data_IF_747654790097
#
_entry.id   IF_747654790097
#
_cell.length_a   1.000
_cell.length_b   1.000
_cell.length_c   1.000
_cell.angle_alpha   90.00
_cell.angle_beta   90.00
_cell.angle_gamma   90.00
#
_symmetry.space_group_name_H-M   'P 1'
#
loop_
_entity.id
_entity.type
_entity.pdbx_description
1 polymer ?
#
# COMPACT_ATOMS: atom_id res chain seq x y z
N UNK A 1 5.40 -96.86 -41.40
CA UNK A 1 4.29 -97.39 -40.91
C UNK A 1 3.81 -96.61 -39.63
N UNK A 2 2.34 -95.75 -39.74
CA UNK A 2 1.86 -95.48 -40.53
C UNK A 2 0.63 -94.16 -40.07
N UNK A 3 0.83 -92.61 -40.39
CA UNK A 3 -0.49 -92.65 -41.03
C UNK A 3 -0.57 -91.33 -40.11
N UNK A 4 -1.13 -90.15 -40.77
CA UNK A 4 -1.73 -89.24 -39.85
C UNK A 4 -3.13 -89.23 -39.35
N UNK A 5 -3.47 -87.93 -38.15
CA UNK A 5 -4.48 -87.57 -38.23
C UNK A 5 -4.57 -85.76 -37.74
N UNK A 6 -5.46 -85.19 -38.63
CA UNK A 6 -6.07 -83.31 -38.79
C UNK A 6 -6.64 -83.78 -38.03
N UNK A 7 -6.45 -82.52 -36.69
CA UNK A 7 -7.77 -81.91 -36.55
C UNK A 7 -7.14 -80.36 -35.92
N UNK A 8 -7.20 -79.41 -36.62
CA UNK A 8 -7.19 -77.80 -36.26
C UNK A 8 -8.35 -77.55 -36.15
N UNK A 9 -9.01 -77.03 -34.67
CA UNK A 9 -9.62 -75.95 -34.13
C UNK A 9 -9.55 -74.76 -33.75
N UNK A 10 -10.14 -74.25 -34.04
CA UNK A 10 -9.65 -72.36 -33.74
C UNK A 10 -10.25 -72.32 -32.52
N UNK A 11 -9.02 -71.92 -31.61
CA UNK A 11 -9.66 -70.88 -30.20
C UNK A 11 -8.89 -69.94 -29.70
N UNK A 12 -9.09 -68.75 -30.72
CA UNK A 12 -8.57 -67.23 -30.16
C UNK A 12 -9.27 -67.22 -29.03
N UNK A 13 -8.62 -66.47 -27.96
CA UNK A 13 -9.09 -65.55 -26.93
C UNK A 13 -7.60 -65.22 -25.95
N UNK A 14 -7.66 -63.73 -26.48
CA UNK A 14 -8.10 -62.40 -26.13
C UNK A 14 -7.33 -62.16 -24.72
N UNK A 15 -6.35 -60.99 -24.82
CA UNK A 15 -5.36 -60.31 -24.31
C UNK A 15 -6.76 -60.08 -23.18
N UNK A 16 -6.78 -60.30 -21.87
CA UNK A 16 -7.48 -59.11 -20.76
C UNK A 16 -6.56 -57.86 -20.76
N UNK A 17 -7.00 -56.83 -22.00
CA UNK A 17 -7.05 -55.70 -21.32
C UNK A 17 -7.94 -55.27 -20.07
N UNK A 18 -7.25 -54.70 -18.96
CA UNK A 18 -8.19 -54.25 -17.41
C UNK A 18 -8.48 -53.33 -17.96
N UNK A 19 -10.17 -53.00 -17.95
CA UNK A 19 -9.90 -51.26 -18.35
C UNK A 19 -9.32 -50.74 -16.95
N UNK A 20 -8.53 -50.03 -17.00
CA UNK A 20 -8.18 -48.66 -16.60
C UNK A 20 -9.34 -47.63 -16.19
N UNK A 21 -10.22 -47.91 -15.17
CA UNK A 21 -11.49 -47.02 -15.01
C UNK A 21 -11.32 -45.44 -14.76
N UNK A 22 -10.78 -44.93 -16.07
CA UNK A 22 -10.71 -43.63 -15.44
C UNK A 22 -11.92 -42.53 -15.94
N UNK A 23 -12.86 -42.88 -14.99
CA UNK A 23 -14.62 -42.70 -15.15
C UNK A 23 -14.71 -42.30 -13.69
N UNK A 24 -14.37 -41.70 -12.94
CA UNK A 24 -14.45 -40.76 -11.89
C UNK A 24 -13.40 -40.42 -11.19
N UNK A 25 -12.44 -39.67 -12.03
CA UNK A 25 -11.27 -38.59 -11.35
C UNK A 25 -11.82 -37.26 -11.99
N UNK A 26 -12.36 -37.08 -13.05
CA UNK A 26 -13.04 -35.61 -13.31
C UNK A 26 -13.97 -35.34 -12.03
N UNK A 27 -14.51 -36.09 -11.27
CA UNK A 27 -15.66 -35.00 -10.23
C UNK A 27 -15.07 -34.96 -8.45
N UNK A 28 -14.09 -35.79 -8.70
CA UNK A 28 -13.25 -35.80 -7.59
C UNK A 28 -11.64 -34.94 -7.32
N UNK A 29 -11.57 -34.75 -8.88
CA UNK A 29 -10.59 -33.92 -8.64
C UNK A 29 -11.14 -32.07 -8.89
N UNK A 30 -12.48 -32.28 -9.65
CA UNK A 30 -13.08 -30.77 -9.91
C UNK A 30 -13.10 -30.21 -8.26
N UNK A 31 -13.64 -31.30 -7.21
CA UNK A 31 -14.09 -30.37 -6.13
C UNK A 31 -12.62 -30.19 -5.38
N UNK A 32 -11.29 -30.69 -5.12
CA UNK A 32 -10.15 -30.67 -4.79
C UNK A 32 -9.32 -29.76 -5.46
N UNK A 33 -9.21 -29.20 -6.83
CA UNK A 33 -9.39 -27.85 -7.22
C UNK A 33 -9.97 -27.04 -6.94
N UNK A 34 -11.54 -26.69 -6.96
CA UNK A 34 -12.48 -26.08 -5.74
C UNK A 34 -11.97 -25.50 -5.10
N UNK A 35 -11.33 -26.35 -3.92
CA UNK A 35 -10.56 -25.99 -2.68
C UNK A 35 -9.51 -25.50 -2.56
N UNK A 36 -8.75 -25.85 -3.24
CA UNK A 36 -7.52 -25.09 -3.62
C UNK A 36 -7.98 -23.68 -4.28
N UNK A 37 -8.74 -23.70 -4.90
CA UNK A 37 -8.67 -22.12 -5.56
C UNK A 37 -9.25 -21.40 -4.43
N UNK A 38 -10.53 -21.93 -3.57
CA UNK A 38 -10.90 -21.20 -2.75
C UNK A 38 -9.83 -20.88 -1.24
N UNK A 39 -9.08 -21.70 -1.21
CA UNK A 39 -8.14 -21.41 -0.08
C UNK A 39 -6.85 -20.34 -0.68
N UNK A 40 -6.31 -20.56 -1.77
CA UNK A 40 -5.78 -19.24 -2.45
C UNK A 40 -6.31 -17.93 -2.63
N UNK A 41 -7.85 -18.03 -2.85
CA UNK A 41 -8.25 -16.51 -2.59
C UNK A 41 -8.45 -16.49 -1.41
N UNK A 42 -8.59 -17.13 -0.19
CA UNK A 42 -8.69 -16.81 1.05
C UNK A 42 -7.43 -16.01 1.66
N UNK A 43 -6.17 -16.94 1.13
CA UNK A 43 -4.77 -17.17 1.83
C UNK A 43 -4.43 -15.46 1.34
N UNK A 44 -4.48 -15.11 -0.39
CA UNK A 44 -4.13 -14.00 -0.89
C UNK A 44 -4.95 -12.65 -0.03
N UNK A 45 -6.36 -12.67 -0.50
CA UNK A 45 -7.21 -11.67 0.52
C UNK A 45 -7.17 -11.09 1.54
N UNK A 46 -6.43 -12.46 2.67
CA UNK A 46 -5.95 -11.96 3.80
C UNK A 46 -4.98 -11.36 3.75
N UNK A 47 -3.72 -11.73 3.26
CA UNK A 47 -2.17 -11.15 2.96
C UNK A 47 -2.42 -9.93 2.35
N UNK A 48 -3.49 -9.63 1.41
CA UNK A 48 -3.67 -8.21 0.88
C UNK A 48 -4.00 -7.00 1.70
N UNK A 49 -5.17 -8.04 2.77
CA UNK A 49 -5.84 -7.46 3.70
C UNK A 49 -4.48 -6.75 4.92
N UNK A 50 -4.13 -7.64 5.15
CA UNK A 50 -3.15 -7.47 6.01
C UNK A 50 -1.75 -6.54 5.52
N UNK A 51 -1.65 -6.64 4.79
CA UNK A 51 -0.69 -5.61 3.85
C UNK A 51 -1.18 -4.05 3.53
N UNK A 52 -2.29 -4.08 3.17
CA UNK A 52 -2.76 -2.92 3.15
C UNK A 52 -3.14 -2.03 4.88
N UNK A 53 -3.55 -2.74 5.71
CA UNK A 53 -4.02 -2.97 7.10
C UNK A 53 -2.53 -2.39 7.63
N UNK A 54 -1.37 -3.05 7.40
CA UNK A 54 -0.04 -2.94 7.98
C UNK A 54 0.32 -1.46 7.59
N UNK A 55 0.70 -1.45 5.82
CA UNK A 55 0.86 0.16 5.35
C UNK A 55 0.06 1.00 5.98
N UNK A 56 -1.04 1.05 6.06
CA UNK A 56 -1.69 2.20 6.73
C UNK A 56 -1.60 2.77 8.49
N UNK A 57 -1.01 1.45 9.31
CA UNK A 57 -0.53 1.89 10.47
C UNK A 57 0.96 2.16 10.68
N UNK A 58 1.54 1.63 9.33
CA UNK A 58 3.21 2.01 9.32
C UNK A 58 2.81 3.40 8.96
N UNK A 59 2.11 3.68 7.90
CA UNK A 59 2.30 5.17 7.13
C UNK A 59 1.94 6.18 7.77
N UNK A 60 0.48 5.73 8.76
CA UNK A 60 -0.03 6.95 9.88
C UNK A 60 1.74 7.01 11.16
N UNK A 61 2.44 5.99 11.61
CA UNK A 61 3.08 6.52 12.22
C UNK A 61 4.38 7.24 11.39
N UNK A 62 4.58 6.83 10.52
CA UNK A 62 5.76 7.33 9.67
C UNK A 62 5.21 9.13 9.69
N UNK A 63 3.90 8.97 9.14
CA UNK A 63 3.29 11.17 9.17
C UNK A 63 3.49 11.50 10.61
N UNK A 64 3.51 10.89 11.33
CA UNK A 64 3.64 11.44 12.77
C UNK A 64 4.83 11.45 13.19
N UNK A 65 5.66 10.38 13.06
CA UNK A 65 7.52 10.82 13.29
C UNK A 65 7.82 11.99 12.35
N UNK A 66 7.47 12.21 10.97
CA UNK A 66 8.06 13.07 10.10
C UNK A 66 7.35 14.68 10.61
N UNK A 67 6.27 14.51 11.27
CA UNK A 67 5.09 15.96 11.56
C UNK A 67 6.23 16.38 12.85
N UNK A 68 6.34 15.19 13.89
CA UNK A 68 7.05 15.78 14.97
C UNK A 68 8.75 16.09 15.17
N UNK A 69 9.36 15.17 14.24
CA UNK A 69 10.46 15.55 13.55
C UNK A 69 10.83 16.75 13.08
N UNK A 70 10.30 17.21 11.82
CA UNK A 70 10.32 17.96 11.13
C UNK A 70 9.67 19.50 12.11
N UNK A 71 8.79 19.38 13.00
CA UNK A 71 8.53 20.47 14.29
C UNK A 71 9.61 20.70 15.09
N UNK A 72 10.64 19.82 15.37
CA UNK A 72 11.58 19.85 16.38
C UNK A 72 12.79 20.54 15.57
N UNK A 73 13.16 19.30 14.52
CA UNK A 73 14.44 19.67 13.99
C UNK A 73 14.67 20.83 12.73
N UNK A 74 13.18 21.30 12.03
CA UNK A 74 13.25 22.50 11.04
C UNK A 74 13.32 23.75 11.43
N UNK A 75 12.54 23.61 12.87
CA UNK A 75 11.90 25.30 13.30
C UNK A 75 13.18 25.57 14.00
N UNK A 76 13.32 27.15 13.13
CA UNK A 76 14.61 28.23 13.74
C UNK A 76 14.34 29.03 13.82
N UNK A 77 14.74 29.92 14.74
CA UNK A 77 14.78 31.66 15.48
C UNK A 77 13.46 32.01 14.85
N UNK A 78 13.60 32.32 13.24
CA UNK A 78 12.58 32.52 12.57
C UNK A 78 11.33 32.01 11.67
N UNK A 79 11.58 30.91 12.67
CA UNK A 79 10.74 29.64 11.80
C UNK A 79 11.47 28.65 10.82
N UNK A 80 10.36 28.18 9.70
CA UNK A 80 10.80 27.39 8.60
C UNK A 80 11.32 28.52 7.53
N UNK A 81 12.86 28.42 7.58
CA UNK A 81 13.08 29.09 6.45
C UNK A 81 13.56 28.77 5.38
N UNK A 82 13.38 27.68 4.85
CA UNK A 82 13.88 27.08 3.80
C UNK A 82 12.67 27.66 2.52
N UNK A 83 13.69 27.50 1.22
CA UNK A 83 13.17 28.54 0.22
C UNK A 83 12.50 27.19 -0.87
N UNK A 84 12.22 25.71 -0.52
CA UNK A 84 11.76 25.37 -0.92
C UNK A 84 11.12 23.80 -0.64
N UNK A 85 10.49 23.00 -1.02
CA UNK A 85 9.91 21.73 -0.02
C UNK A 85 10.72 20.74 -0.62
N UNK A 86 11.85 20.97 -1.65
CA UNK A 86 12.88 20.12 -2.01
C UNK A 86 14.08 20.18 -1.10
N UNK A 87 14.56 21.04 -0.87
CA UNK A 87 15.33 21.68 0.26
C UNK A 87 15.13 21.47 1.74
N UNK A 88 13.95 21.36 2.24
CA UNK A 88 13.35 21.31 3.35
C UNK A 88 13.23 19.37 3.48
N UNK A 89 12.64 19.05 2.75
CA UNK A 89 12.43 17.16 2.55
C UNK A 89 13.95 16.68 2.41
N UNK A 90 14.93 17.41 2.17
CA UNK A 90 16.30 16.81 2.06
C UNK A 90 17.00 17.01 2.83
N UNK A 91 16.86 18.46 3.91
CA UNK A 91 17.49 18.69 5.25
C UNK A 91 16.94 17.47 6.05
N UNK A 92 15.48 17.12 6.33
CA UNK A 92 14.82 16.15 7.20
C UNK A 92 15.49 14.22 7.28
N UNK A 93 16.09 14.30 5.54
CA UNK A 93 16.16 13.09 5.35
C UNK A 93 18.10 13.28 5.47
N UNK A 94 18.58 14.07 5.40
CA UNK A 94 20.16 14.23 5.91
C UNK A 94 20.30 14.35 7.40
N UNK A 95 18.95 15.42 7.98
CA UNK A 95 19.63 14.28 9.73
C UNK A 95 18.77 13.10 10.11
N UNK A 96 18.31 12.55 9.27
CA UNK A 96 18.16 10.83 9.38
C UNK A 96 16.95 10.75 10.29
N UNK A 97 16.07 11.86 10.45
CA UNK A 97 14.55 12.37 10.52
C UNK A 97 13.71 11.63 9.96
N UNK A 98 13.74 10.84 9.13
CA UNK A 98 13.08 10.34 8.00
C UNK A 98 12.59 8.93 8.59
N UNK A 99 11.40 8.56 8.68
CA UNK A 99 11.07 6.81 8.98
C UNK A 99 11.97 6.04 8.40
N UNK A 100 12.82 4.59 9.08
CA UNK A 100 13.58 3.86 8.82
C UNK A 100 12.78 3.00 7.75
N UNK A 101 10.99 2.59 7.55
CA UNK A 101 10.32 1.90 6.75
C UNK A 101 9.86 2.78 5.10
N UNK A 102 10.26 4.16 5.20
CA UNK A 102 10.05 4.66 3.95
C UNK A 102 11.62 4.66 2.78
N UNK A 103 10.95 4.78 1.35
CA UNK A 103 11.99 4.61 0.86
C UNK A 103 12.31 5.99 0.18
N UNK A 104 13.64 6.43 0.71
CA UNK A 104 14.80 7.34 0.40
C UNK A 104 15.56 7.59 -1.19
N UNK A 105 15.16 8.23 -2.33
CA UNK A 105 15.68 8.09 -3.45
C UNK A 105 16.91 9.71 -3.44
N UNK A 106 17.86 9.14 -4.43
CA UNK A 106 19.12 10.07 -4.35
C UNK A 106 19.86 10.11 -3.42
N UNK A 107 21.25 11.07 -3.08
CA UNK A 107 22.16 11.00 -2.07
C UNK A 107 21.48 11.94 -1.10
N UNK A 108 21.08 10.81 0.08
CA UNK A 108 21.19 11.39 1.28
C UNK A 108 22.11 12.65 1.91
N UNK A 109 23.17 12.65 1.26
CA UNK A 109 23.96 13.80 1.63
C UNK A 109 24.46 15.13 1.01
N UNK A 110 23.30 15.03 -0.11
CA UNK A 110 23.26 16.31 -0.55
C UNK A 110 22.23 17.40 -0.81
N UNK A 111 20.65 17.24 0.37
CA UNK A 111 20.00 17.52 0.63
C UNK A 111 19.04 17.94 -0.75
N UNK A 112 18.78 17.04 -1.69
CA UNK A 112 18.02 17.34 -2.26
C UNK A 112 17.28 15.83 -2.30
N UNK A 113 17.54 14.95 -1.48
CA UNK A 113 17.24 13.29 -1.48
C UNK A 113 15.16 13.95 -1.67
N UNK A 114 14.79 13.11 -2.27
CA UNK A 114 13.13 12.17 -2.29
C UNK A 114 13.25 11.50 -1.29
N UNK A 115 11.60 11.34 -0.86
CA UNK A 115 11.12 10.59 0.07
C UNK A 115 9.46 9.97 -0.62
N UNK A 116 9.45 8.76 -0.45
CA UNK A 116 8.33 8.23 -1.00
C UNK A 116 7.78 7.04 -0.12
N UNK A 117 5.90 6.89 -0.32
CA UNK A 117 5.55 6.37 0.82
C UNK A 117 5.45 4.91 -0.17
N UNK A 118 4.59 4.22 1.00
CA UNK A 118 4.55 2.45 0.82
C UNK A 118 3.71 2.08 -0.65
N UNK A 119 3.27 3.09 -1.26
CA UNK A 119 2.62 3.14 -2.62
C UNK A 119 3.62 3.81 -3.83
N UNK A 120 4.58 4.25 -3.40
CA UNK A 120 5.76 4.80 -4.26
C UNK A 120 4.99 5.71 -4.95
N UNK A 121 4.20 6.71 -3.63
CA UNK A 121 3.75 8.01 -3.92
C UNK A 121 4.83 9.41 -3.31
N UNK A 122 5.42 10.44 -3.48
CA UNK A 122 6.19 11.28 -3.37
C UNK A 122 5.86 11.85 -1.92
N UNK A 123 6.36 11.78 -0.85
CA UNK A 123 6.47 12.51 0.10
C UNK A 123 7.20 13.75 0.33
N UNK A 124 6.60 14.87 0.69
CA UNK A 124 7.54 16.17 0.68
C UNK A 124 6.74 17.00 1.84
N UNK A 125 8.13 17.44 2.55
CA UNK A 125 7.72 18.46 3.64
C UNK A 125 8.27 20.11 3.15
N UNK A 126 6.86 20.70 3.68
CA UNK A 126 7.50 22.39 2.68
C UNK A 126 7.09 23.09 3.90
N UNK A 127 7.49 24.17 3.61
CA UNK A 127 7.21 25.33 4.59
C UNK A 127 5.72 26.10 4.27
N UNK A 128 4.85 26.20 5.13
CA UNK A 128 3.85 27.20 5.30
C UNK A 128 4.26 28.67 5.57
N UNK A 129 3.50 29.64 4.61
CA UNK A 129 3.09 30.76 5.76
C UNK A 129 1.95 30.63 6.42
N UNK A 130 1.74 30.38 7.42
CA UNK A 130 0.77 30.69 8.75
C UNK A 130 0.58 32.04 9.80
N UNK A 131 -0.51 32.44 9.01
CA UNK A 131 -0.96 34.02 9.76
C UNK A 131 0.17 35.24 9.57
N UNK A 132 0.56 35.39 7.89
CA UNK A 132 1.45 35.55 7.24
C UNK A 132 3.35 35.69 7.40
N UNK A 133 3.57 34.45 8.37
CA UNK A 133 5.23 33.96 8.97
C UNK A 133 5.28 33.06 8.31
N UNK A 134 6.18 32.54 8.00
CA UNK A 134 6.57 31.08 7.89
C UNK A 134 7.11 30.61 9.04
N UNK A 135 5.54 29.99 9.50
CA UNK A 135 5.84 29.58 11.07
C UNK A 135 5.34 28.22 11.01
N UNK A 136 4.43 28.07 9.88
CA UNK A 136 4.16 26.34 9.84
C UNK A 136 4.95 25.47 8.61
N UNK A 137 4.45 24.39 7.98
CA UNK A 137 4.72 23.22 7.04
C UNK A 137 3.71 22.71 7.10
N UNK A 138 3.99 22.09 5.98
CA UNK A 138 2.47 20.73 5.23
C UNK A 138 3.75 19.86 5.28
N UNK A 139 2.86 18.27 5.48
CA UNK A 139 3.53 17.30 5.09
C UNK A 139 2.31 16.79 4.18
N UNK A 140 3.09 16.22 2.62
CA UNK A 140 2.03 16.17 1.37
C UNK A 140 2.60 14.55 1.47
N UNK A 141 1.36 13.89 0.79
CA UNK A 141 1.35 12.45 0.34
C UNK A 141 0.71 12.16 -0.78
N UNK A 142 1.43 11.72 -1.82
CA UNK A 142 0.95 11.11 -3.57
C UNK A 142 0.58 9.97 -3.61
N UNK A 143 -0.28 9.67 -4.17
CA UNK A 143 -0.88 8.36 -5.01
C UNK A 143 -1.18 7.42 -3.83
N UNK A 144 -2.00 8.13 -2.43
CA UNK A 144 -2.21 7.37 -2.02
C UNK A 144 -3.74 6.72 -1.89
N UNK A 145 -3.43 5.53 -2.05
CA UNK A 145 -4.83 4.11 -2.31
C UNK A 145 -5.96 4.92 -1.40
N UNK A 146 -7.51 4.59 -1.80
CA UNK A 146 -8.83 5.53 -1.36
C UNK A 146 -9.15 4.56 0.29
N UNK A 147 -8.52 3.36 0.15
CA UNK A 147 -8.64 2.78 1.99
C UNK A 147 -7.67 3.54 2.46
N UNK A 148 -6.75 3.98 2.28
CA UNK A 148 -5.52 4.42 3.17
C UNK A 148 -6.07 5.42 3.06
N UNK A 149 -6.34 6.49 2.28
CA UNK A 149 -7.06 7.88 2.14
C UNK A 149 -7.73 7.81 3.23
N UNK A 150 -8.65 6.96 3.48
CA UNK A 150 -10.18 7.31 4.51
C UNK A 150 -9.19 7.09 5.83
N UNK A 151 -8.44 5.86 6.15
CA UNK A 151 -7.72 5.50 7.52
C UNK A 151 -6.71 6.57 7.85
N UNK A 152 -6.13 6.99 6.88
CA UNK A 152 -5.44 7.46 7.36
C UNK A 152 -5.26 8.96 7.64
N UNK A 153 -6.76 9.44 6.80
CA UNK A 153 -7.20 11.14 7.21
C UNK A 153 -7.98 10.80 8.59
N UNK A 154 -8.81 10.03 8.92
CA UNK A 154 -9.69 9.78 9.90
C UNK A 154 -8.23 9.77 11.52
N UNK A 155 -7.33 8.75 11.17
CA UNK A 155 -6.39 8.04 12.35
C UNK A 155 -5.91 9.59 12.94
N UNK A 156 -5.11 10.20 11.69
CA UNK A 156 -4.29 11.82 12.31
C UNK A 156 -5.26 12.87 12.82
N UNK A 157 -6.61 12.92 11.80
CA UNK A 157 -7.83 13.75 12.93
C UNK A 157 -7.63 13.55 14.02
N UNK A 158 -7.90 12.19 14.48
CA UNK A 158 -8.15 11.39 16.05
C UNK A 158 -6.47 12.46 16.68
N UNK A 159 -5.33 12.23 16.66
CA UNK A 159 -4.49 12.78 17.32
C UNK A 159 -4.30 13.79 17.65
N UNK A 160 -4.59 14.85 17.08
CA UNK A 160 -4.69 16.19 16.82
C UNK A 160 -2.93 17.03 16.41
N UNK A 161 -2.47 16.57 15.68
CA UNK A 161 -1.30 17.12 15.46
C UNK A 161 -1.14 17.93 14.51
N UNK A 162 -1.98 17.80 13.78
CA UNK A 162 -2.06 18.38 12.69
C UNK A 162 -3.38 19.95 12.66
N UNK A 163 -2.57 21.08 12.54
CA UNK A 163 -3.60 21.94 12.67
C UNK A 163 -4.92 22.20 11.12
N UNK A 164 -4.47 21.94 10.20
CA UNK A 164 -5.01 21.75 9.15
C UNK A 164 -5.02 20.45 7.99
N UNK A 165 -6.12 19.73 7.67
CA UNK A 165 -5.86 18.37 6.87
C UNK A 165 -6.82 18.70 5.42
N UNK A 166 -6.01 18.39 4.28
CA UNK A 166 -6.29 18.45 3.06
C UNK A 166 -6.54 17.29 2.37
N UNK A 167 -7.79 17.04 1.87
CA UNK A 167 -7.91 15.80 0.92
C UNK A 167 -8.10 16.34 -0.58
N UNK A 168 -7.37 15.86 -1.49
CA UNK A 168 -7.49 15.81 -2.41
C UNK A 168 -7.51 17.67 -2.77
N UNK A 169 -8.42 18.16 -2.81
CA UNK A 169 -9.09 19.85 -2.99
C UNK A 169 -9.66 19.93 -2.24
N UNK A 170 -9.98 19.31 -1.27
CA UNK A 170 -10.98 19.74 0.02
C UNK A 170 -9.95 20.16 1.59
N UNK A 171 -10.23 20.97 1.67
CA UNK A 171 -8.96 21.63 2.90
C UNK A 171 -10.38 21.83 4.15
N UNK A 172 -9.80 21.22 5.04
CA UNK A 172 -10.24 21.12 6.50
C UNK A 172 -9.73 21.32 7.48
N UNK A 173 -9.17 22.95 8.21
CA UNK A 173 -8.72 24.40 8.14
C UNK A 173 -8.35 24.01 10.08
N UNK A 174 -9.59 23.01 10.85
CA UNK A 174 -9.95 22.85 11.83
C UNK A 174 -8.97 21.40 12.08
N UNK A 175 -8.48 21.07 10.91
CA UNK A 175 -7.60 19.78 11.37
C UNK A 175 -8.67 18.08 11.72
N UNK A 176 -9.85 18.76 11.78
CA UNK A 176 -10.46 17.46 11.84
C UNK A 176 -11.69 17.10 10.50
N UNK A 177 -11.43 15.50 10.37
CA UNK A 177 -12.09 15.10 9.25
C UNK A 177 -12.59 13.49 9.81
N UNK A 178 -13.83 13.57 9.61
CA UNK A 178 -14.80 12.43 9.70
C UNK A 178 -14.77 11.34 9.05
N UNK A 179 -15.18 10.31 9.12
CA UNK A 179 -15.22 8.80 8.30
C UNK A 179 -15.66 9.23 7.05
N UNK A 180 -17.26 9.78 7.08
CA UNK A 180 -18.16 10.51 6.20
C UNK A 180 -17.48 11.29 5.58
N UNK A 181 -16.61 12.09 5.67
CA UNK A 181 -16.53 13.67 4.91
C UNK A 181 -15.00 12.67 4.39
N UNK A 182 -13.80 11.53 4.61
CA UNK A 182 -12.97 10.89 4.53
C UNK A 182 -13.77 10.50 3.22
N UNK A 183 -14.68 9.60 3.41
CA UNK A 183 -15.56 8.45 2.62
C UNK A 183 -15.93 9.13 1.23
N UNK A 184 -16.19 10.27 0.84
CA UNK A 184 -16.84 10.88 0.26
C UNK A 184 -15.69 11.77 -0.47
N UNK A 185 -15.02 12.34 0.12
CA UNK A 185 -14.04 12.91 -0.60
C UNK A 185 -12.64 12.40 -1.18
N UNK A 186 -11.84 11.24 -0.68
CA UNK A 186 -11.31 10.31 -1.29
C UNK A 186 -12.04 9.60 -2.41
N UNK A 187 -10.90 9.80 -3.39
CA UNK A 187 -11.07 9.18 -4.83
C UNK A 187 -10.87 7.53 -4.90
N UNK A 188 -11.70 6.94 -5.55
CA UNK A 188 -11.09 5.45 -5.96
C UNK A 188 -9.89 5.20 -6.34
N UNK A 189 -9.14 4.57 -6.72
CA UNK A 189 -7.96 3.90 -7.35
C UNK A 189 -8.00 3.83 -8.76
N UNK A 190 -7.01 4.33 -9.57
CA UNK A 190 -6.98 3.98 -10.77
C UNK A 190 -5.87 2.49 -11.10
N UNK A 191 -7.16 1.22 -11.36
CA UNK A 191 -6.24 -0.14 -11.22
C UNK A 191 -5.53 0.04 -9.78
N UNK A 192 -4.26 -0.75 -10.08
CA UNK A 192 -3.97 -0.75 -8.49
C UNK A 192 -3.09 0.62 -8.09
N UNK A 193 -3.26 1.51 -8.97
CA UNK A 193 -3.01 2.79 -8.85
C UNK A 193 -3.38 3.62 -7.76
N UNK A 194 -3.16 4.47 -6.12
CA UNK A 194 -3.73 5.50 -5.30
C UNK A 194 -3.80 6.37 -5.87
N UNK A 195 -5.26 7.55 -5.98
CA UNK A 195 -5.16 8.61 -6.89
C UNK A 195 -5.02 9.59 -5.97
N UNK A 196 -4.88 9.56 -4.53
CA UNK A 196 -5.66 10.50 -3.59
C UNK A 196 -4.26 11.43 -3.25
N UNK A 197 -4.27 12.61 -2.97
CA UNK A 197 -3.11 13.33 -2.43
C UNK A 197 -3.69 13.31 -0.74
N UNK A 198 -3.07 13.78 0.01
CA UNK A 198 -3.44 14.21 1.43
C UNK A 198 -2.56 15.11 1.92
N UNK A 199 -2.53 16.12 2.38
CA UNK A 199 -2.04 17.16 2.81
C UNK A 199 -2.02 17.68 4.36
N UNK A 200 -1.15 17.40 5.21
CA UNK A 200 -1.42 17.47 6.82
C UNK A 200 -0.41 19.14 6.87
N UNK A 201 -1.53 20.24 7.13
CA UNK A 201 -0.89 21.36 7.41
C UNK A 201 -0.27 21.50 8.99
N UNK A 202 0.37 22.34 9.43
CA UNK A 202 1.62 22.29 11.24
C UNK A 202 1.76 23.71 11.07
N UNK A 203 1.18 24.29 12.21
CA UNK A 203 1.19 25.58 12.35
C UNK A 203 2.14 25.68 13.62
N UNK A 204 3.28 26.41 13.73
CA UNK A 204 4.43 26.20 14.63
C UNK A 204 4.61 27.13 15.35
#
# INVERSE_FOLDING_TARGET
MLVENINATLTGNNKKNEPHDKGWGILEQGTIALVVLFVIVVVLGSLYALRTRTNVATETANIQTIITSAQSLLKGSDGYTFTSSAKMTGALIQMGAVPSGMTVQGDKTSGTATLYNAWGGAVTVAPASTSGFNNGFTVTYDKVPQDACIQIATRISKTGLTNGITLNSTAHSDGKVTTEEASTQCKADNGSTGTNKLIFTING
#
